data_IF_918818234012
#
_entry.id   IF_918818234012
#
_cell.length_a   1.000
_cell.length_b   1.000
_cell.length_c   1.000
_cell.angle_alpha   90.00
_cell.angle_beta   90.00
_cell.angle_gamma   90.00
#
_symmetry.space_group_name_H-M   'P 1'
#
loop_
_entity.id
_entity.type
_entity.pdbx_description
1 polymer ?
#
# COMPACT_ATOMS: atom_id res chain seq x y z
N UNK A 1 25.45 28.73 -4.87
CA UNK A 1 24.19 27.84 -5.27
C UNK A 1 23.21 28.36 -6.63
N UNK A 2 23.62 30.00 -6.84
CA UNK A 2 22.91 30.15 -8.37
C UNK A 2 23.62 29.98 -9.73
N UNK A 3 24.82 29.39 -9.81
CA UNK A 3 25.49 29.28 -10.55
C UNK A 3 25.30 27.83 -11.35
N UNK A 4 24.56 26.73 -10.24
CA UNK A 4 24.20 26.11 -11.20
C UNK A 4 22.96 25.71 -11.75
N UNK A 5 21.75 27.18 -11.59
CA UNK A 5 20.85 27.41 -12.22
C UNK A 5 21.00 27.81 -13.72
N UNK A 6 21.79 28.84 -13.89
CA UNK A 6 21.94 29.46 -14.73
C UNK A 6 22.05 28.37 -16.17
N UNK A 7 23.26 27.22 -15.88
CA UNK A 7 22.91 26.63 -16.37
C UNK A 7 21.95 25.70 -17.31
N UNK A 8 21.33 25.63 -16.13
CA UNK A 8 19.83 24.52 -16.05
C UNK A 8 19.26 25.26 -17.23
N UNK A 9 19.07 26.67 -17.95
CA UNK A 9 18.29 26.59 -18.97
C UNK A 9 18.35 26.05 -20.21
N UNK A 10 19.87 25.53 -20.39
CA UNK A 10 20.82 25.05 -21.34
C UNK A 10 20.33 23.76 -21.50
N UNK A 11 20.01 23.17 -21.02
CA UNK A 11 20.06 21.74 -20.30
C UNK A 11 18.93 21.46 -19.38
N UNK A 12 17.19 21.71 -20.51
CA UNK A 12 16.17 20.93 -20.36
C UNK A 12 15.68 19.74 -20.82
N UNK A 13 15.11 18.78 -20.29
CA UNK A 13 14.99 17.36 -20.31
C UNK A 13 14.61 17.06 -22.23
N UNK A 14 15.52 16.06 -22.66
CA UNK A 14 14.99 15.63 -24.46
C UNK A 14 14.09 15.92 -24.76
N UNK A 15 12.65 15.01 -23.76
CA UNK A 15 11.43 14.71 -24.18
C UNK A 15 10.35 16.22 -23.95
N UNK A 16 11.11 17.21 -23.42
CA UNK A 16 10.14 18.31 -23.27
C UNK A 16 10.74 19.47 -24.31
N UNK A 17 10.10 19.89 -25.13
CA UNK A 17 10.14 21.33 -25.88
C UNK A 17 10.62 22.78 -25.19
N UNK A 18 11.83 22.91 -25.63
CA UNK A 18 12.50 24.01 -25.10
C UNK A 18 11.99 25.17 -24.58
N UNK A 19 10.77 25.85 -25.20
CA UNK A 19 10.33 27.02 -24.81
C UNK A 19 9.47 26.61 -23.53
N UNK A 20 8.59 25.72 -23.66
CA UNK A 20 7.93 25.05 -22.09
C UNK A 20 9.17 24.55 -21.15
N UNK A 21 10.23 23.97 -21.34
CA UNK A 21 11.14 24.16 -20.40
C UNK A 21 11.25 25.83 -19.63
N UNK A 22 11.74 26.65 -20.69
CA UNK A 22 12.42 27.67 -20.14
C UNK A 22 11.15 28.59 -19.32
N UNK A 23 10.04 28.31 -20.32
CA UNK A 23 8.29 28.75 -19.58
C UNK A 23 8.37 28.33 -18.14
N UNK A 24 8.34 27.12 -17.73
CA UNK A 24 8.72 26.44 -16.12
C UNK A 24 9.94 26.95 -15.54
N UNK A 25 11.18 27.13 -15.77
CA UNK A 25 12.06 28.11 -15.57
C UNK A 25 11.87 29.14 -14.90
N UNK A 26 11.05 29.98 -15.59
CA UNK A 26 11.03 31.68 -15.52
C UNK A 26 9.86 31.26 -14.03
N UNK A 27 8.85 30.73 -14.15
CA UNK A 27 8.00 30.93 -13.06
C UNK A 27 8.68 30.32 -11.87
N UNK A 28 9.26 28.99 -12.29
CA UNK A 28 10.20 28.33 -10.93
C UNK A 28 11.19 29.44 -10.33
N UNK A 29 11.66 30.37 -11.15
CA UNK A 29 12.12 31.54 -10.99
C UNK A 29 11.75 32.84 -10.29
N UNK A 30 10.87 32.96 -10.08
CA UNK A 30 9.53 33.72 -8.88
C UNK A 30 9.76 33.59 -8.14
N UNK A 31 10.21 34.78 -7.39
CA UNK A 31 9.76 35.16 -5.65
C UNK A 31 9.05 33.97 -4.69
N UNK A 32 7.73 33.88 -5.29
CA UNK A 32 6.53 33.48 -4.21
C UNK A 32 6.96 31.58 -4.27
N UNK A 33 7.39 31.21 -5.73
CA UNK A 33 7.95 29.88 -6.14
C UNK A 33 8.75 29.36 -5.12
N UNK A 34 10.62 30.43 -5.07
CA UNK A 34 11.47 30.03 -4.19
C UNK A 34 11.31 30.04 -2.71
N UNK A 35 10.04 30.75 -2.19
CA UNK A 35 10.04 31.02 -1.13
C UNK A 35 9.03 29.10 -0.26
N UNK A 36 8.24 29.23 -1.34
CA UNK A 36 7.48 27.88 -0.71
C UNK A 36 8.67 26.88 -0.78
N UNK A 37 9.37 26.71 -1.79
CA UNK A 37 10.26 25.53 -2.29
C UNK A 37 11.09 25.67 -0.86
N UNK A 38 12.13 26.70 -0.41
CA UNK A 38 12.41 27.23 0.22
C UNK A 38 12.08 26.46 1.91
N UNK A 39 10.93 26.91 1.72
CA UNK A 39 10.09 27.02 3.04
C UNK A 39 9.73 25.04 2.83
N UNK A 40 9.37 24.53 1.88
CA UNK A 40 9.21 23.20 1.92
C UNK A 40 10.40 22.04 1.97
N UNK A 41 11.85 22.77 1.63
CA UNK A 41 13.16 21.87 2.10
C UNK A 41 13.26 22.35 3.63
N UNK A 42 12.92 23.38 4.44
CA UNK A 42 13.14 23.72 5.82
C UNK A 42 12.64 22.28 6.14
N UNK A 43 11.13 22.29 5.79
CA UNK A 43 10.41 21.08 6.27
C UNK A 43 10.75 19.91 6.15
N UNK A 44 11.51 19.74 4.79
CA UNK A 44 11.82 18.41 4.97
C UNK A 44 13.01 18.25 6.11
N UNK A 45 14.19 18.66 5.76
CA UNK A 45 15.16 19.01 6.43
C UNK A 45 14.90 19.10 8.62
N UNK A 46 13.43 19.39 9.14
CA UNK A 46 13.44 19.72 10.32
C UNK A 46 13.30 18.38 10.76
N UNK A 47 12.80 17.22 10.15
CA UNK A 47 12.72 15.78 10.48
C UNK A 47 13.47 14.72 9.46
N UNK A 48 14.73 15.16 9.35
CA UNK A 48 15.03 13.99 8.20
C UNK A 48 14.83 12.49 8.90
N UNK A 49 14.61 12.10 9.46
CA UNK A 49 14.47 10.61 9.92
C UNK A 49 12.97 9.98 9.76
N UNK A 50 12.10 11.08 9.27
CA UNK A 50 11.04 10.78 9.86
C UNK A 50 10.44 10.18 8.18
N UNK A 51 10.06 9.48 8.46
CA UNK A 51 9.31 8.69 6.95
C UNK A 51 10.46 8.14 6.33
N UNK A 52 11.64 8.00 6.64
CA UNK A 52 12.60 7.55 5.56
C UNK A 52 12.60 5.95 5.12
N UNK A 53 12.60 5.16 3.93
CA UNK A 53 12.76 3.83 3.69
C UNK A 53 13.99 3.62 2.33
N UNK A 54 14.38 2.11 2.21
CA UNK A 54 15.50 1.85 1.48
C UNK A 54 14.33 1.67 0.42
N UNK A 55 13.11 1.16 0.45
CA UNK A 55 12.23 0.57 -0.88
C UNK A 55 12.50 1.45 -2.02
N UNK A 56 12.81 2.64 -2.01
CA UNK A 56 12.92 3.92 -2.94
C UNK A 56 11.25 3.68 -3.59
N UNK A 57 11.32 3.94 -4.93
CA UNK A 57 9.46 4.07 -5.48
C UNK A 57 8.91 2.98 -5.50
N UNK A 58 9.37 1.94 -4.49
CA UNK A 58 8.95 0.47 -5.36
C UNK A 58 8.18 -0.09 -4.31
N UNK A 59 6.67 -0.50 -4.87
CA UNK A 59 4.99 -0.95 -4.16
C UNK A 59 5.91 -1.92 -3.35
N UNK A 60 5.31 -2.20 -1.61
CA UNK A 60 5.18 -3.05 -1.25
C UNK A 60 4.85 -4.39 -1.75
N UNK A 61 3.81 -4.73 -2.57
CA UNK A 61 3.32 -5.77 -3.27
C UNK A 61 4.45 -6.40 -4.02
N UNK A 62 5.50 -5.69 -4.34
CA UNK A 62 7.16 -6.10 -5.42
C UNK A 62 7.74 -6.35 -4.79
N UNK A 63 7.96 -6.22 -3.15
CA UNK A 63 9.19 -6.24 -2.43
C UNK A 63 8.47 -7.94 -1.39
N UNK A 64 7.08 -8.26 -0.90
CA UNK A 64 6.34 -9.19 -0.45
C UNK A 64 6.75 -10.38 -1.67
N UNK A 65 6.49 -10.10 -2.96
CA UNK A 65 6.73 -11.11 -4.10
C UNK A 65 8.37 -11.79 -3.83
N UNK A 66 9.06 -10.83 -3.66
CA UNK A 66 10.54 -10.93 -3.90
C UNK A 66 11.03 -11.71 -2.09
N UNK A 67 10.44 -10.98 -1.09
CA UNK A 67 10.74 -12.17 -0.20
C UNK A 67 10.02 -13.51 -0.02
N UNK A 68 8.83 -13.50 -0.54
CA UNK A 68 8.01 -15.28 -0.52
C UNK A 68 9.33 -15.59 -1.72
N UNK A 69 9.51 -15.72 -2.18
CA UNK A 69 11.03 -16.33 -3.14
C UNK A 69 12.10 -16.58 -2.63
N UNK A 70 12.49 -15.79 -1.68
CA UNK A 70 13.56 -15.60 -0.83
C UNK A 70 13.76 -16.19 0.34
N UNK A 71 11.84 -16.65 0.64
CA UNK A 71 12.27 -17.52 2.64
C UNK A 71 11.70 -18.32 1.98
N UNK A 72 10.90 -18.93 0.67
CA UNK A 72 9.81 -19.50 -0.19
C UNK A 72 9.03 -20.13 1.06
N UNK A 73 8.78 -18.58 1.52
CA UNK A 73 7.23 -18.63 2.64
C UNK A 73 6.33 -17.45 2.46
N UNK A 74 5.68 -17.61 2.55
CA UNK A 74 4.97 -16.22 3.28
C UNK A 74 5.59 -15.16 4.11
N UNK A 75 6.18 -13.93 3.84
CA UNK A 75 7.20 -13.06 4.62
C UNK A 75 6.19 -12.24 5.44
N UNK A 76 6.81 -12.26 6.68
CA UNK A 76 5.69 -12.01 8.03
C UNK A 76 5.94 -10.16 7.70
N UNK A 77 5.07 -9.17 8.07
CA UNK A 77 4.69 -7.91 8.22
C UNK A 77 6.46 -7.49 9.01
N UNK A 78 6.78 -7.70 9.79
CA UNK A 78 8.29 -8.04 10.76
C UNK A 78 9.24 -7.90 9.37
N UNK A 79 9.09 -8.90 8.78
CA UNK A 79 10.35 -9.10 8.00
C UNK A 79 10.18 -8.37 6.72
N UNK A 80 9.03 -8.01 6.30
CA UNK A 80 9.04 -6.81 5.45
C UNK A 80 9.30 -5.64 5.58
N UNK A 81 8.97 -5.43 6.87
CA UNK A 81 9.42 -4.09 7.53
C UNK A 81 11.51 -4.07 7.45
N UNK A 82 11.87 -5.14 8.13
CA UNK A 82 12.60 -4.96 8.10
C UNK A 82 13.81 -4.90 6.45
N UNK A 83 13.12 -5.65 5.55
CA UNK A 83 13.51 -5.37 4.11
C UNK A 83 13.66 -4.30 3.90
N UNK A 84 12.39 -3.54 4.32
CA UNK A 84 11.95 -1.83 3.33
C UNK A 84 12.68 -0.75 4.55
N UNK A 85 13.03 -0.77 5.53
CA UNK A 85 13.59 0.05 6.80
C UNK A 85 14.77 -0.34 7.42
N UNK A 86 16.01 -1.23 6.64
CA UNK A 86 16.97 -1.64 7.00
C UNK A 86 18.26 -1.28 6.04
N UNK A 87 19.09 -0.85 6.44
CA UNK A 87 20.32 -0.34 5.46
C UNK A 87 20.75 -1.68 4.76
N UNK A 88 21.22 -1.52 3.37
CA UNK A 88 21.68 -2.52 2.80
C UNK A 88 22.65 -3.19 3.04
N UNK A 89 23.51 -4.27 3.35
CA UNK A 89 24.89 -4.77 3.77
C UNK A 89 25.41 -4.37 5.18
N UNK A 90 24.12 -3.38 6.55
CA UNK A 90 24.26 -3.70 7.41
C UNK A 90 22.73 -4.14 8.05
N UNK A 91 22.32 -4.48 9.85
CA UNK A 91 21.60 -4.63 9.91
C UNK A 91 20.54 -3.71 11.53
N UNK A 92 21.08 -2.80 10.66
CA UNK A 92 20.75 -1.24 11.05
C UNK A 92 19.57 -0.66 10.87
N UNK A 93 19.04 0.02 11.19
CA UNK A 93 17.54 0.57 10.81
C UNK A 93 17.85 2.17 9.73
N UNK A 94 16.94 2.64 8.92
CA UNK A 94 17.56 3.61 8.43
C UNK A 94 17.12 4.90 9.49
N UNK A 95 16.34 4.45 10.48
CA UNK A 95 15.94 5.95 11.29
C UNK A 95 15.58 5.23 12.91
N UNK A 96 15.64 5.32 13.99
CA UNK A 96 16.06 5.60 15.54
C UNK A 96 14.03 5.52 15.39
N UNK A 97 13.85 5.97 14.90
CA UNK A 97 11.70 5.90 15.15
C UNK A 97 11.41 4.27 14.02
N UNK A 98 12.45 4.14 13.15
CA UNK A 98 12.06 3.01 12.66
C UNK A 98 12.85 1.26 13.13
N UNK A 99 13.72 1.40 14.03
CA UNK A 99 13.90 0.88 14.96
C UNK A 99 13.12 0.49 16.45
N UNK A 100 12.65 2.08 17.27
CA UNK A 100 11.99 1.75 18.36
C UNK A 100 10.36 1.37 17.70
N UNK A 101 9.80 1.35 16.41
CA UNK A 101 8.02 0.98 16.26
C UNK A 101 8.43 -0.65 15.64
N UNK A 102 9.79 -1.04 15.11
CA UNK A 102 10.07 -2.90 14.96
C UNK A 102 10.17 -3.41 16.29
N UNK A 103 10.59 -2.49 17.51
CA UNK A 103 10.89 -3.13 18.67
C UNK A 103 10.22 -2.86 19.76
N UNK A 104 9.15 -1.91 19.47
CA UNK A 104 7.88 -2.31 20.02
C UNK A 104 6.74 -3.30 19.75
N UNK A 105 6.51 -3.08 18.11
CA UNK A 105 5.24 -4.33 17.51
C UNK A 105 5.99 -5.56 17.90
N UNK A 106 7.29 -5.92 17.76
CA UNK A 106 7.81 -7.60 18.55
C UNK A 106 7.59 -7.71 19.57
N UNK A 107 7.92 -6.91 20.67
CA UNK A 107 7.52 -6.51 21.92
C UNK A 107 6.12 -7.49 22.37
N UNK A 108 5.36 -6.43 21.45
CA UNK A 108 3.62 -6.41 22.04
C UNK A 108 3.49 -7.43 21.03
N UNK A 109 3.79 -8.19 19.89
CA UNK A 109 3.58 -9.59 19.67
C UNK A 109 3.80 -10.26 20.02
N UNK A 110 5.04 -10.42 20.39
CA UNK A 110 5.11 -11.54 21.90
C UNK A 110 4.76 -11.88 22.72
N UNK A 111 4.06 -10.52 23.61
CA UNK A 111 3.20 -10.48 24.58
C UNK A 111 1.84 -10.77 24.81
N UNK A 112 0.98 -10.36 22.83
CA UNK A 112 -0.15 -10.71 22.25
C UNK A 112 -0.50 -12.40 22.25
N UNK A 113 0.51 -12.71 21.67
CA UNK A 113 0.50 -14.53 21.32
C UNK A 113 1.74 -15.46 21.52
N UNK A 114 1.35 -15.77 22.95
CA UNK A 114 2.27 -16.42 23.87
C UNK A 114 2.65 -17.87 23.13
N UNK A 115 3.53 -18.51 23.45
CA UNK A 115 4.02 -19.57 22.91
C UNK A 115 2.71 -20.70 22.33
N UNK A 116 2.71 -21.33 21.13
CA UNK A 116 1.42 -22.00 20.74
C UNK A 116 0.44 -21.57 20.27
N UNK A 117 0.13 -20.02 19.91
CA UNK A 117 -1.11 -19.28 19.21
C UNK A 117 -0.70 -18.90 17.92
N UNK A 118 -1.60 -19.22 16.94
CA UNK A 118 -0.99 -19.00 15.67
C UNK A 118 -1.34 -17.51 15.55
N UNK A 119 0.39 -16.54 15.01
CA UNK A 119 0.79 -15.74 15.16
C UNK A 119 0.18 -14.95 13.89
N UNK A 120 -0.42 -13.95 13.41
CA UNK A 120 -0.82 -13.50 12.51
C UNK A 120 -0.05 -12.58 11.47
N UNK A 121 -0.14 -12.64 10.27
CA UNK A 121 0.84 -12.17 9.17
C UNK A 121 1.19 -10.49 9.84
N UNK A 122 0.63 -9.61 10.28
CA UNK A 122 0.11 -8.62 10.85
C UNK A 122 -0.70 -8.49 11.79
N UNK A 123 -0.94 -7.97 13.20
CA UNK A 123 -1.71 -7.19 14.01
C UNK A 123 -1.68 -5.35 13.64
N UNK A 124 -2.71 -5.29 13.15
CA UNK A 124 -2.82 -4.24 12.82
C UNK A 124 -2.97 -3.08 13.73
N UNK A 125 -3.62 -3.57 15.14
CA UNK A 125 -3.53 -2.92 16.59
C UNK A 125 -2.50 -2.60 17.05
N UNK A 126 -1.53 -3.90 17.26
CA UNK A 126 -0.58 -3.74 17.75
C UNK A 126 0.54 -2.60 17.08
N UNK A 127 0.34 -2.24 15.35
CA UNK A 127 1.12 -1.93 14.54
C UNK A 127 0.95 -0.27 14.68
N UNK A 128 -0.05 0.16 15.07
CA UNK A 128 -0.91 0.84 14.83
C UNK A 128 -0.30 1.77 16.68
N UNK A 129 -0.45 1.10 17.80
CA UNK A 129 0.03 1.04 19.05
C UNK A 129 1.99 1.23 19.20
N UNK A 130 2.60 0.36 18.55
CA UNK A 130 3.80 0.60 18.50
C UNK A 130 4.36 1.85 17.25
N UNK A 131 3.51 1.81 16.48
CA UNK A 131 3.92 3.58 15.64
C UNK A 131 3.41 4.76 16.52
N UNK A 132 2.79 4.79 17.38
CA UNK A 132 2.51 6.06 18.16
C UNK A 132 0.96 6.69 17.83
N UNK A 133 -0.23 5.95 16.80
CA UNK A 133 -1.45 6.17 16.59
C UNK A 133 -0.99 6.70 14.90
N UNK A 134 -2.22 7.33 14.39
CA UNK A 134 -2.06 7.96 13.33
C UNK A 134 -1.50 9.28 13.44
N UNK A 135 -1.16 9.99 12.37
CA UNK A 135 -0.45 11.27 12.23
C UNK A 135 -1.09 11.71 11.32
N UNK A 136 -1.62 12.85 11.29
CA UNK A 136 -2.81 13.39 9.88
C UNK A 136 -3.27 12.18 9.03
N UNK A 137 -3.93 11.14 9.09
CA UNK A 137 -4.77 10.20 9.09
C UNK A 137 -3.38 9.04 8.40
N UNK A 138 -2.14 9.19 8.44
CA UNK A 138 -1.32 8.52 8.30
C UNK A 138 -0.70 7.84 9.66
N UNK A 139 -0.27 5.93 9.30
CA UNK A 139 0.50 5.49 10.10
C UNK A 139 1.60 5.38 9.67
N UNK A 140 3.04 4.89 10.74
CA UNK A 140 4.33 4.90 10.20
C UNK A 140 4.32 3.46 9.56
N UNK A 141 4.97 3.76 8.31
CA UNK A 141 5.70 2.16 7.65
C UNK A 141 4.27 1.46 6.57
N UNK A 142 2.34 2.24 7.28
CA UNK A 142 1.70 1.77 6.29
C UNK A 142 1.36 3.01 5.37
N UNK A 143 0.76 2.68 4.20
CA UNK A 143 0.12 3.78 3.35
C UNK A 143 -0.87 3.35 2.60
N UNK A 144 -1.85 3.94 2.17
CA UNK A 144 -2.77 4.02 1.55
C UNK A 144 -3.19 2.91 0.85
N UNK A 145 -2.31 2.72 -0.06
CA UNK A 145 -2.26 0.91 -0.58
C UNK A 145 -2.25 -0.29 0.01
N UNK A 146 -2.08 -0.42 1.13
CA UNK A 146 -2.04 -1.79 2.04
C UNK A 146 -3.78 -1.86 2.71
N UNK A 147 -3.92 -0.21 2.58
CA UNK A 147 -5.78 -0.32 3.90
C UNK A 147 -6.64 -0.98 3.00
N UNK A 148 -6.80 -1.00 1.25
CA UNK A 148 -7.72 -2.13 0.79
C UNK A 148 -7.91 -3.53 1.05
N UNK A 149 -6.88 -4.07 1.58
CA UNK A 149 -6.43 -5.55 1.74
C UNK A 149 -6.55 -6.35 3.10
N UNK A 150 -5.67 -5.27 4.00
CA UNK A 150 -5.11 -5.22 5.49
C UNK A 150 -6.12 -4.52 6.48
N UNK A 151 -6.68 -3.31 5.90
CA UNK A 151 -7.90 -2.48 6.80
C UNK A 151 -9.03 -3.28 6.93
N UNK A 152 -9.50 -3.46 5.61
CA UNK A 152 -10.66 -4.62 5.35
C UNK A 152 -11.30 -5.66 5.55
N UNK A 153 -9.99 -6.16 6.01
CA UNK A 153 -10.00 -7.73 6.44
C UNK A 153 -10.02 -7.57 8.21
N UNK A 154 -9.35 -6.77 8.98
CA UNK A 154 -9.34 -6.26 10.19
C UNK A 154 -10.52 -5.45 11.12
N UNK A 155 -11.09 -4.80 9.82
CA UNK A 155 -12.07 -3.78 10.53
C UNK A 155 -13.17 -4.07 10.17
N UNK A 156 -13.38 -5.26 9.52
CA UNK A 156 -15.07 -5.66 9.37
C UNK A 156 -15.37 -6.57 10.79
N UNK A 157 -14.83 -7.45 11.01
CA UNK A 157 -14.56 -8.27 11.96
C UNK A 157 -14.67 -7.86 13.19
N UNK A 158 -14.10 -6.67 14.24
CA UNK A 158 -14.36 -6.41 15.69
C UNK A 158 -14.81 -5.10 15.50
N UNK A 159 -16.00 -4.70 16.12
CA UNK A 159 -16.60 -3.34 16.86
C UNK A 159 -16.93 -2.29 16.18
N UNK A 160 -17.87 -1.91 16.46
CA UNK A 160 -18.25 -0.37 16.11
C UNK A 160 -17.90 0.85 16.70
N UNK A 161 -17.90 1.86 15.82
CA UNK A 161 -17.00 3.34 15.99
C UNK A 161 -17.09 4.14 17.56
N UNK A 162 -16.29 3.78 18.10
CA UNK A 162 -16.38 5.02 19.43
C UNK A 162 -16.32 6.63 19.08
N UNK A 163 -17.59 7.16 19.79
CA UNK A 163 -17.95 8.43 19.48
C UNK A 163 -16.80 9.39 19.77
N UNK A 164 -15.73 10.30 19.50
CA UNK A 164 -15.40 11.64 19.91
C UNK A 164 -15.74 12.38 18.68
N UNK A 165 -15.83 13.60 18.32
CA UNK A 165 -15.61 14.89 18.64
C UNK A 165 -14.53 15.46 17.38
N UNK A 166 -15.03 15.95 16.47
CA UNK A 166 -14.37 17.67 16.04
C UNK A 166 -15.32 18.11 15.10
N UNK A 167 -15.49 19.41 15.71
CA UNK A 167 -16.41 20.26 15.12
C UNK A 167 -16.30 20.64 14.08
N UNK A 168 -16.75 21.19 12.84
CA UNK A 168 -17.51 22.22 12.24
C UNK A 168 -18.54 21.51 10.94
N UNK A 169 -19.29 22.20 10.99
CA UNK A 169 -20.51 22.00 9.92
C UNK A 169 -21.21 20.85 9.98
N UNK A 170 -22.47 21.10 11.01
CA UNK A 170 -23.30 19.89 10.69
C UNK A 170 -24.04 19.70 9.43
N UNK A 171 -23.37 18.41 8.85
CA UNK A 171 -24.62 17.79 7.51
C UNK A 171 -25.16 16.75 8.24
N UNK A 172 -26.65 16.28 7.89
CA UNK A 172 -26.74 15.33 8.68
C UNK A 172 -26.94 14.12 8.45
N UNK A 173 -26.30 13.09 9.35
CA UNK A 173 -26.06 11.92 10.00
C UNK A 173 -26.38 10.98 9.52
N UNK A 174 -27.64 10.95 8.86
CA UNK A 174 -28.55 10.06 7.79
C UNK A 174 -28.21 10.03 6.73
N UNK A 175 -27.55 10.58 5.61
CA UNK A 175 -27.20 10.03 4.85
C UNK A 175 -25.48 9.44 4.40
N UNK A 176 -24.91 9.71 5.23
CA UNK A 176 -23.59 9.02 5.38
C UNK A 176 -24.09 7.55 5.42
N UNK A 177 -24.54 7.09 6.43
CA UNK A 177 -24.79 5.51 6.50
C UNK A 177 -25.73 5.07 5.68
N UNK A 178 -26.64 6.05 4.84
CA UNK A 178 -26.92 5.11 3.34
C UNK A 178 -26.19 5.18 2.40
N UNK A 179 -25.18 6.23 2.10
CA UNK A 179 -24.33 5.61 1.57
C UNK A 179 -23.10 4.97 1.64
N UNK A 180 -23.03 4.92 3.15
CA UNK A 180 -21.86 3.34 3.30
C UNK A 180 -22.63 1.99 3.18
N UNK A 181 -24.08 2.00 3.76
CA UNK A 181 -24.56 0.98 3.04
C UNK A 181 -24.90 0.24 1.40
N UNK A 182 -24.87 1.66 0.69
CA UNK A 182 -25.50 1.21 -0.80
C UNK A 182 -23.83 0.73 -1.26
N UNK A 183 -22.81 1.69 -0.98
CA UNK A 183 -21.28 1.26 -1.10
C UNK A 183 -21.11 -0.31 -1.07
N UNK A 184 -21.51 -0.73 0.28
CA UNK A 184 -21.19 -2.43 0.95
C UNK A 184 -22.24 -2.99 -0.35
N UNK A 185 -23.42 -2.80 -0.48
CA UNK A 185 -23.99 -3.72 -1.45
C UNK A 185 -23.96 -3.98 -2.40
N UNK A 186 -23.26 -2.72 -3.40
CA UNK A 186 -22.60 -2.28 -4.35
C UNK A 186 -21.32 -3.30 -4.79
N UNK A 187 -20.81 -3.03 -4.16
CA UNK A 187 -19.39 -3.87 -4.05
C UNK A 187 -20.09 -5.29 -3.90
N UNK A 188 -20.94 -5.68 -3.12
CA UNK A 188 -21.34 -7.52 -2.78
C UNK A 188 -21.96 -8.12 -4.25
N UNK A 189 -22.70 -6.89 -5.13
CA UNK A 189 -23.59 -7.39 -6.03
C UNK A 189 -22.28 -7.45 -7.29
N UNK A 190 -21.69 -6.91 -7.31
CA UNK A 190 -20.61 -6.78 -8.46
C UNK A 190 -19.07 -8.00 -8.34
N UNK A 191 -19.49 -7.93 -6.76
CA UNK A 191 -18.54 -9.95 -6.54
C UNK A 191 -19.64 -10.98 -6.80
N UNK A 192 -20.71 -10.79 -6.69
CA UNK A 192 -21.74 -11.72 -7.00
C UNK A 192 -21.83 -12.02 -8.27
N UNK A 193 -22.15 -10.58 -9.09
CA UNK A 193 -22.21 -11.10 -10.49
C UNK A 193 -21.11 -11.57 -10.67
N UNK A 194 -19.69 -10.73 -10.76
CA UNK A 194 -18.89 -10.96 -11.43
C UNK A 194 -17.93 -13.27 -11.16
N UNK A 195 -18.20 -13.49 -10.03
CA UNK A 195 -18.35 -14.93 -9.40
C UNK A 195 -19.66 -15.49 -10.16
N UNK A 196 -20.60 -14.96 -10.00
CA UNK A 196 -21.76 -15.74 -11.02
C UNK A 196 -21.01 -16.10 -13.00
N UNK A 197 -20.46 -14.81 -13.40
CA UNK A 197 -20.19 -14.99 -14.44
C UNK A 197 -18.88 -16.13 -14.52
N UNK A 198 -18.05 -15.78 -13.78
CA UNK A 198 -16.83 -16.78 -13.75
C UNK A 198 -17.61 -18.71 -13.83
N UNK A 199 -18.44 -19.07 -13.01
CA UNK A 199 -18.86 -20.35 -12.73
C UNK A 199 -19.58 -20.39 -13.52
N UNK A 200 -20.84 -19.68 -14.41
CA UNK A 200 -21.54 -19.82 -15.74
C UNK A 200 -20.55 -20.10 -16.65
N UNK A 201 -19.34 -19.18 -16.99
CA UNK A 201 -17.99 -19.76 -17.75
C UNK A 201 -17.34 -21.40 -17.84
N UNK A 202 -17.56 -21.48 -16.65
CA UNK A 202 -16.54 -23.03 -16.15
C UNK A 202 -17.50 -23.92 -16.27
N UNK A 203 -18.59 -23.30 -16.13
CA UNK A 203 -19.57 -24.96 -16.33
C UNK A 203 -20.15 -24.72 -17.74
N UNK A 204 -19.93 -23.54 -18.66
CA UNK A 204 -20.05 -23.70 -20.42
C UNK A 204 -19.15 -24.30 -21.05
N UNK A 205 -17.96 -24.03 -20.57
CA UNK A 205 -16.70 -24.81 -20.95
C UNK A 205 -16.83 -26.84 -20.23
N UNK A 206 -17.40 -26.85 -19.05
CA UNK A 206 -17.37 -27.84 -18.94
C UNK A 206 -18.42 -28.90 -19.65
N UNK A 207 -19.64 -27.80 -19.97
CA UNK A 207 -20.22 -28.54 -21.11
C UNK A 207 -20.20 -28.62 -22.47
N UNK A 208 -19.12 -27.41 -22.96
CA UNK A 208 -18.73 -27.54 -24.11
C UNK A 208 -17.87 -29.22 -24.54
N UNK A 209 -17.08 -29.80 -23.52
CA UNK A 209 -16.39 -31.39 -23.79
C UNK A 209 -17.68 -32.50 -23.59
N UNK A 210 -18.78 -32.34 -24.79
CA UNK A 210 -18.69 -33.74 -24.96
C UNK A 210 -17.61 -35.34 -25.27
N UNK A 211 -17.73 -36.21 -24.40
CA UNK A 211 -16.57 -37.17 -25.28
C UNK A 211 -17.33 -37.35 -25.88
N UNK A 212 -16.59 -37.70 -27.56
CA UNK A 212 -16.81 -38.16 -28.49
C UNK A 212 -16.49 -39.58 -28.21
N UNK A 213 -17.45 -40.58 -28.33
CA UNK A 213 -17.11 -41.80 -28.34
C UNK A 213 -16.51 -42.39 -29.36
N UNK A 214 -15.31 -43.17 -29.39
CA UNK A 214 -14.82 -43.83 -29.96
C UNK A 214 -15.91 -44.80 -30.95
N UNK A 215 -15.41 -44.91 -32.29
CA UNK A 215 -15.93 -45.69 -33.23
C UNK A 215 -15.21 -46.91 -33.64
N UNK A 216 -15.86 -48.09 -33.26
CA UNK A 216 -15.15 -49.46 -33.54
C UNK A 216 -14.26 -49.29 -35.14
N UNK A 217 -13.52 -49.23 -34.69
CA UNK A 217 -12.71 -49.70 -36.33
C UNK A 217 -12.68 -51.20 -36.50
N UNK A 218 -13.30 -51.56 -37.22
CA UNK A 218 -13.70 -52.90 -38.29
C UNK A 218 -12.10 -53.34 -38.95
N UNK A 219 -11.71 -54.50 -38.02
CA UNK A 219 -10.67 -55.12 -38.62
C UNK A 219 -11.08 -55.84 -39.97
N UNK A 220 -10.75 -55.45 -41.07
CA UNK A 220 -10.65 -56.42 -42.24
C UNK A 220 -9.95 -57.59 -42.27
N UNK A 221 -10.23 -58.39 -41.55
CA UNK A 221 -10.12 -59.72 -42.60
C UNK A 221 -10.09 -59.83 -44.21
N UNK A 222 -9.03 -59.87 -44.71
CA UNK A 222 -9.03 -60.74 -46.06
C UNK A 222 -7.30 -59.60 -46.63
#
# INVERSE_FOLDING_TARGET
MWEARDKAMDYGPVWMRRDYWESLCKRWATGPWQERSQAAKRNRSTHPEKNVHTSASVYYVTHIKKLHHELERDPTFSKLFDWTHKRKGTDDYVSETAHTIAETYDRTMADRYAEGTPQPHLDPEAWVDAAGGPRKGQVYGIWDSLDNTLVLFSYASSIAPPAHVSSSAALPVSGVEEIRTLIREELREELRTHFGVMVEQLISAMQGVRPSKPTPQKCKER
#
